data_IF_000342487052
#
_entry.id   IF_000342487052
#
_cell.length_a   1.000
_cell.length_b   1.000
_cell.length_c   1.000
_cell.angle_alpha   90.00
_cell.angle_beta   90.00
_cell.angle_gamma   90.00
#
_symmetry.space_group_name_H-M   'P 1'
#
loop_
_entity.id
_entity.type
_entity.pdbx_description
1 polymer ?
#
# COMPACT_ATOMS: atom_id res chain seq x y z
N UNK A 1 -9.71 11.63 -16.30
CA UNK A 1 -10.69 11.10 -15.37
C UNK A 1 -10.27 10.93 -13.89
N UNK A 2 -10.65 10.80 -13.07
CA UNK A 2 -10.10 10.50 -11.45
C UNK A 2 -9.61 8.97 -11.24
N UNK A 3 -8.40 8.62 -10.75
CA UNK A 3 -7.65 7.61 -10.44
C UNK A 3 -7.41 7.53 -9.26
N UNK A 4 -7.84 6.93 -8.40
CA UNK A 4 -7.42 6.87 -6.71
C UNK A 4 -6.52 6.06 -6.45
N UNK A 5 -5.78 5.37 -7.28
CA UNK A 5 -4.69 4.49 -7.21
C UNK A 5 -3.76 5.34 -7.95
N UNK A 6 -2.25 4.65 -7.98
CA UNK A 6 -0.83 5.38 -8.52
C UNK A 6 -0.54 4.46 -9.62
N UNK A 7 0.05 5.32 -11.02
CA UNK A 7 0.28 4.56 -11.66
C UNK A 7 0.73 3.12 -11.74
N UNK A 8 0.52 1.65 -12.75
CA UNK A 8 1.06 0.53 -12.47
C UNK A 8 0.58 -0.06 -11.37
N UNK A 9 -0.27 -0.06 -11.15
CA UNK A 9 -1.59 -0.47 -10.03
C UNK A 9 -3.18 -0.88 -10.51
N UNK A 10 -3.33 -2.04 -10.15
CA UNK A 10 -4.51 -2.31 -10.55
C UNK A 10 -5.80 -3.40 -9.28
N UNK A 11 -6.71 -3.28 -9.61
CA UNK A 11 -7.59 -3.95 -9.07
C UNK A 11 -8.21 -5.26 -9.03
N UNK A 12 -7.97 -6.42 -8.55
CA UNK A 12 -8.01 -7.88 -9.44
C UNK A 12 -8.49 -8.61 -8.42
N UNK A 13 -9.57 -9.72 -8.51
CA UNK A 13 -9.52 -10.72 -7.54
C UNK A 13 -8.89 -11.46 -7.65
N UNK A 14 -8.31 -11.46 -6.26
CA UNK A 14 -6.90 -12.16 -5.34
C UNK A 14 -7.21 -13.89 -5.16
N UNK A 15 -6.00 -14.46 -5.35
CA UNK A 15 -6.21 -16.09 -4.66
C UNK A 15 -5.82 -15.88 -3.06
N UNK A 16 -5.58 -14.98 -2.52
CA UNK A 16 -5.14 -14.50 -1.12
C UNK A 16 -6.96 -14.57 -0.50
N UNK A 17 -7.18 -13.01 -0.90
CA UNK A 17 -8.53 -13.03 -0.23
C UNK A 17 -9.15 -12.19 -1.18
N UNK A 18 -10.64 -11.96 -1.47
CA UNK A 18 -11.50 -11.27 -2.13
C UNK A 18 -11.02 -10.55 -3.45
N UNK A 19 -10.45 -8.84 -3.55
CA UNK A 19 -9.74 -8.19 -4.10
C UNK A 19 -8.87 -7.62 -3.94
N UNK A 20 -7.86 -7.64 -4.64
CA UNK A 20 -6.08 -7.24 -4.26
C UNK A 20 -5.67 -6.48 -5.25
N UNK A 21 -4.11 -6.04 -5.02
CA UNK A 21 -3.67 -5.37 -5.56
C UNK A 21 -2.76 -5.60 -6.16
N UNK A 22 -2.74 -5.32 -7.79
CA UNK A 22 -1.71 -5.78 -8.79
C UNK A 22 -1.19 -5.17 -9.51
N UNK A 23 0.09 -5.52 -10.13
CA UNK A 23 1.07 -4.15 -10.70
C UNK A 23 0.28 -4.62 -12.16
N UNK A 24 0.68 -3.81 -13.07
CA UNK A 24 0.57 -3.45 -14.30
C UNK A 24 1.62 -3.31 -15.21
N UNK A 25 3.01 -3.28 -14.10
CA UNK A 25 3.72 -2.90 -15.18
C UNK A 25 4.99 -3.44 -13.96
N UNK A 26 6.06 -3.73 -14.51
CA UNK A 26 7.37 -3.76 -13.53
C UNK A 26 7.44 -2.67 -12.70
N UNK A 27 7.50 -2.87 -11.42
CA UNK A 27 8.00 -1.87 -10.21
C UNK A 27 9.48 -2.13 -9.34
N UNK A 28 10.17 -1.26 -9.33
CA UNK A 28 11.63 -1.16 -8.71
C UNK A 28 11.63 -1.41 -7.58
N UNK A 29 12.47 -2.48 -6.64
CA UNK A 29 12.66 -2.57 -5.15
C UNK A 29 12.91 -1.18 -4.63
N UNK A 30 11.91 -0.27 -4.14
CA UNK A 30 12.41 1.22 -3.10
C UNK A 30 11.39 2.21 -3.79
N UNK A 31 10.32 1.62 -4.55
CA UNK A 31 9.63 2.64 -5.33
C UNK A 31 8.56 2.65 -3.81
N UNK A 32 8.26 4.11 -3.90
CA UNK A 32 7.37 4.52 -3.05
C UNK A 32 6.01 4.57 -3.88
N UNK A 33 4.90 3.97 -3.57
CA UNK A 33 3.63 3.73 -4.15
C UNK A 33 2.61 4.88 -4.15
N UNK A 34 2.67 5.62 -2.58
CA UNK A 34 1.66 6.61 -2.11
C UNK A 34 1.48 6.40 -0.56
N UNK A 35 0.09 6.77 -0.47
CA UNK A 35 -0.55 6.96 0.89
C UNK A 35 -1.38 5.71 1.01
N UNK A 36 -1.14 4.83 1.88
CA UNK A 36 -2.34 4.08 2.50
C UNK A 36 -3.12 4.29 3.46
N UNK A 37 -3.02 4.91 4.59
CA UNK A 37 -3.37 5.87 5.93
C UNK A 37 -3.33 7.21 5.79
N UNK A 38 -4.18 7.79 5.80
CA UNK A 38 -3.69 9.20 6.97
C UNK A 38 -4.30 8.71 8.23
N UNK A 39 -3.82 9.45 9.27
CA UNK A 39 -4.08 10.18 10.87
C UNK A 39 -4.46 11.48 10.76
N UNK A 40 -5.55 12.15 11.20
CA UNK A 40 -6.12 13.47 11.33
C UNK A 40 -6.56 13.47 12.50
N UNK A 41 -5.73 14.01 13.86
CA UNK A 41 -6.13 13.88 15.03
C UNK A 41 -6.05 12.16 15.61
N UNK A 42 -7.47 12.19 15.87
CA UNK A 42 -7.46 10.64 16.37
C UNK A 42 -8.14 9.80 15.32
N UNK A 43 -8.65 10.01 14.77
CA UNK A 43 -9.34 9.72 13.21
C UNK A 43 -7.89 8.77 12.03
N UNK A 44 -8.23 7.80 11.74
CA UNK A 44 -7.73 7.38 10.68
C UNK A 44 -8.72 6.72 9.35
N UNK A 45 -8.15 7.46 8.36
CA UNK A 45 -8.40 7.44 7.05
C UNK A 45 -7.66 6.50 6.40
N UNK A 46 -8.74 5.70 5.56
CA UNK A 46 -7.97 4.60 4.67
C UNK A 46 -8.14 5.11 3.12
N UNK A 47 -7.01 4.82 2.42
CA UNK A 47 -6.86 5.05 0.88
C UNK A 47 -7.48 3.71 -0.03
N UNK A 48 -8.09 4.00 -1.06
CA UNK A 48 -7.78 2.56 -1.81
C UNK A 48 -6.67 1.60 -1.84
N UNK A 49 -5.08 2.44 -1.99
CA UNK A 49 -4.05 1.63 -1.44
C UNK A 49 -4.55 0.84 -0.65
N UNK A 50 -4.23 1.49 0.31
CA UNK A 50 -4.29 0.94 1.92
C UNK A 50 -5.45 0.01 1.48
N UNK A 51 -7.03 0.08 1.41
CA UNK A 51 -8.08 -1.04 1.36
C UNK A 51 -8.30 -2.13 0.79
N UNK A 52 -7.41 -2.15 -0.56
CA UNK A 52 -7.31 -3.44 -1.62
C UNK A 52 -5.52 -4.14 -1.01
N UNK A 53 -4.71 -3.52 -0.23
CA UNK A 53 -3.70 -4.54 -0.21
C UNK A 53 -4.05 -5.39 0.83
N UNK A 54 -3.53 -7.10 0.33
CA UNK A 54 -3.63 -8.04 1.55
C UNK A 54 -2.79 -8.20 1.85
N UNK A 55 -2.45 -9.17 3.28
CA UNK A 55 -1.18 -9.45 4.20
C UNK A 55 -1.00 -10.98 3.16
N UNK A 56 0.83 -10.93 3.61
CA UNK A 56 1.17 -11.95 3.45
C UNK A 56 2.79 -12.45 4.14
N UNK A 57 3.33 -13.55 4.57
CA UNK A 57 4.28 -13.62 5.45
C UNK A 57 4.97 -13.73 4.62
N UNK A 58 5.34 -13.50 2.86
CA UNK A 58 6.24 -13.41 1.36
C UNK A 58 5.90 -12.17 1.15
N UNK A 59 5.64 -10.96 2.06
CA UNK A 59 4.97 -9.83 1.34
C UNK A 59 6.22 -9.07 0.57
N UNK A 60 5.93 -8.40 -0.70
CA UNK A 60 6.79 -7.54 -1.52
C UNK A 60 6.44 -6.22 -0.87
N UNK A 61 5.73 -5.48 -0.42
CA UNK A 61 6.02 -4.67 -0.01
C UNK A 61 5.80 -3.95 2.24
N UNK A 62 5.88 -2.87 2.40
CA UNK A 62 5.92 -2.64 3.54
C UNK A 62 5.46 -0.94 3.86
N UNK A 63 5.05 -0.89 4.90
CA UNK A 63 4.16 0.42 5.12
C UNK A 63 5.50 1.05 5.95
N UNK A 64 5.53 2.16 6.13
CA UNK A 64 6.38 3.01 6.94
C UNK A 64 5.56 4.64 7.19
N UNK A 65 5.75 4.87 8.06
CA UNK A 65 5.03 5.56 8.61
C UNK A 65 5.94 7.47 8.48
N UNK A 66 5.00 8.12 7.84
CA UNK A 66 5.92 9.52 7.72
C UNK A 66 5.54 10.71 8.46
N UNK A 67 6.72 10.97 8.74
CA UNK A 67 5.83 12.21 9.99
C UNK A 67 7.18 13.69 9.39
N UNK A 68 6.05 14.40 9.95
CA UNK A 68 6.74 16.16 9.47
C UNK A 68 6.57 16.25 10.71
N UNK A 69 7.68 17.50 11.23
CA UNK A 69 7.84 17.48 12.47
C UNK A 69 6.42 19.00 12.55
N UNK A 70 6.26 19.10 13.90
CA UNK A 70 5.18 20.34 13.94
C UNK A 70 3.60 20.06 13.36
N UNK A 71 3.30 18.56 12.83
CA UNK A 71 2.16 18.54 12.05
C UNK A 71 1.67 17.53 13.06
N UNK A 72 0.12 17.60 12.88
CA UNK A 72 -1.05 16.91 13.49
C UNK A 72 -1.41 16.17 12.85
N UNK A 73 -0.75 15.94 12.01
CA UNK A 73 -0.98 14.84 10.71
C UNK A 73 0.05 13.98 10.72
N UNK A 74 -0.16 12.07 10.77
CA UNK A 74 0.43 11.40 10.20
C UNK A 74 -0.01 10.47 9.28
N UNK A 75 0.87 9.91 8.50
CA UNK A 75 0.46 9.35 7.17
C UNK A 75 1.00 8.20 7.28
N UNK A 76 1.30 7.03 6.91
CA UNK A 76 1.56 5.80 6.33
C UNK A 76 1.63 5.64 4.47
N UNK A 77 3.39 5.77 3.96
CA UNK A 77 3.01 4.70 2.59
C UNK A 77 3.33 3.86 2.54
N UNK A 78 3.12 3.41 1.60
CA UNK A 78 3.75 1.81 0.60
C UNK A 78 4.58 1.91 -0.31
N UNK A 79 5.59 1.08 0.37
CA UNK A 79 7.18 0.79 -0.41
C UNK A 79 7.21 -0.54 -0.94
N UNK A 80 7.73 -0.63 -1.74
CA UNK A 80 8.61 -1.95 -2.26
C UNK A 80 9.61 -2.57 -1.23
N UNK A 81 9.53 -3.87 -1.28
CA UNK A 81 10.94 -4.13 -0.77
C UNK A 81 11.20 -5.49 -1.46
N UNK A 82 10.56 -5.69 -2.79
CA UNK A 82 11.60 -6.68 -3.81
C UNK A 82 11.11 -5.48 -5.24
N UNK A 83 11.72 -6.27 -6.45
CA UNK A 83 11.34 -5.92 -7.55
C UNK A 83 10.23 -6.69 -7.62
N UNK A 84 9.02 -6.23 -8.38
CA UNK A 84 7.62 -6.58 -8.74
C UNK A 84 7.55 -6.70 -10.33
N UNK A 85 7.31 -7.92 -10.70
CA UNK A 85 6.90 -8.23 -11.91
C UNK A 85 5.35 -7.73 -12.31
N UNK A 86 5.25 -7.84 -13.65
CA UNK A 86 4.24 -7.53 -14.17
C UNK A 86 2.82 -8.39 -13.59
N UNK A 87 1.64 -8.35 -13.06
CA UNK A 87 0.97 -9.32 -12.59
C UNK A 87 0.81 -10.03 -11.35
N UNK A 88 2.35 -9.53 -10.52
CA UNK A 88 2.24 -10.13 -9.48
C UNK A 88 1.28 -9.02 -8.56
N UNK A 89 1.09 -9.42 -7.37
CA UNK A 89 -0.05 -9.24 -6.63
C UNK A 89 0.93 -8.73 -5.22
N UNK A 90 0.66 -7.16 -4.91
CA UNK A 90 1.04 -6.31 -3.96
C UNK A 90 0.80 -6.81 -2.49
N UNK A 91 1.72 -7.06 -1.70
CA UNK A 91 1.29 -7.87 -0.26
C UNK A 91 1.83 -6.80 0.06
N UNK A 92 1.49 -6.90 1.97
CA UNK A 92 1.75 -6.40 3.18
C UNK A 92 1.85 -7.18 4.22
N UNK A 93 3.25 -7.43 4.88
CA UNK A 93 3.65 -8.25 5.74
C UNK A 93 2.89 -7.68 7.17
N UNK A 94 1.87 -8.43 7.80
CA UNK A 94 1.34 -8.25 9.02
C UNK A 94 1.94 -7.66 10.18
N UNK A 95 1.10 -6.16 10.09
CA UNK A 95 2.23 -5.44 11.38
C UNK A 95 1.62 -5.58 12.80
N UNK A 96 2.07 -5.17 13.97
CA UNK A 96 1.31 -5.54 15.31
C UNK A 96 0.56 -4.38 14.91
N UNK A 97 0.86 -3.22 14.89
CA UNK A 97 0.11 -1.86 14.84
C UNK A 97 -1.09 -2.42 13.61
N UNK A 98 -2.14 -1.97 14.29
CA UNK A 98 -3.42 -2.09 13.49
C UNK A 98 -3.88 -0.98 12.96
N UNK A 99 -3.61 -0.71 11.67
CA UNK A 99 -4.29 0.56 10.73
C UNK A 99 -4.71 0.19 9.38
#
# INVERSE_FOLDING_TARGET
>A
MYNPLPPRLTIKRSLISGLGLFATAGIAQGTNLGTTHIKVDDTIFRTPLGGFINCDENANCVKVEMRTEGSITDKWNLFTIKNIKKGEELTLKYSFYKI
#
